data_IF_613740002737
#
_entry.id   IF_613740002737
#
_cell.length_a   1.000
_cell.length_b   1.000
_cell.length_c   1.000
_cell.angle_alpha   90.00
_cell.angle_beta   90.00
_cell.angle_gamma   90.00
#
_symmetry.space_group_name_H-M   'P 1'
#
loop_
_entity.id
_entity.type
_entity.pdbx_description
1 polymer ?
#
# COMPACT_ATOMS: atom_id res chain seq x y z
N UNK A 1 -23.06 -1.42 -0.54
CA UNK A 1 -23.67 -0.52 -1.61
C UNK A 1 -23.23 0.71 -1.17
N UNK A 2 -22.95 0.91 0.05
CA UNK A 2 -22.51 2.73 0.55
C UNK A 2 -21.16 2.68 0.64
N UNK A 3 -20.33 1.62 1.04
CA UNK A 3 -19.03 1.29 1.35
C UNK A 3 -17.96 1.40 -0.37
N UNK A 4 -18.82 0.26 -1.30
CA UNK A 4 -18.65 0.46 -2.58
C UNK A 4 -18.45 1.61 -3.36
N UNK A 5 -19.48 2.97 -3.33
CA UNK A 5 -19.71 3.49 -3.61
C UNK A 5 -18.42 4.95 -3.14
N UNK A 6 -18.20 4.66 -1.79
CA UNK A 6 -17.25 5.19 -1.39
C UNK A 6 -15.71 4.99 -1.73
N UNK A 7 -15.86 3.54 -1.66
CA UNK A 7 -14.61 3.50 -2.62
C UNK A 7 -14.50 3.69 -3.94
N UNK A 8 -14.85 3.60 -5.04
CA UNK A 8 -14.97 3.95 -6.19
C UNK A 8 -15.52 5.63 -6.66
N UNK A 9 -15.64 6.62 -5.51
CA UNK A 9 -16.06 7.99 -5.79
C UNK A 9 -17.48 8.05 -6.87
N UNK A 10 -18.20 7.59 -6.32
CA UNK A 10 -19.50 7.40 -6.76
C UNK A 10 -20.78 8.28 -6.89
N UNK A 11 -20.77 8.95 -7.79
CA UNK A 11 -21.74 10.14 -7.76
C UNK A 11 -23.09 9.89 -7.31
N UNK A 12 -23.46 10.98 -6.16
CA UNK A 12 -24.91 11.03 -5.63
C UNK A 12 -26.07 10.32 -6.22
N UNK A 13 -25.91 11.09 -7.66
CA UNK A 13 -26.87 11.17 -8.84
C UNK A 13 -26.88 9.59 -9.05
N UNK A 14 -25.78 9.11 -9.36
CA UNK A 14 -25.96 7.38 -9.70
C UNK A 14 -26.17 6.60 -8.62
N UNK A 15 -25.49 6.67 -7.30
CA UNK A 15 -25.87 6.16 -6.12
C UNK A 15 -27.30 6.02 -5.61
N UNK A 16 -28.08 6.87 -6.02
CA UNK A 16 -29.34 7.67 -6.04
C UNK A 16 -30.62 6.52 -6.69
N UNK A 17 -29.80 6.34 -7.77
CA UNK A 17 -30.42 5.65 -8.72
C UNK A 17 -30.48 4.21 -8.87
N UNK A 18 -28.98 3.68 -8.35
CA UNK A 18 -28.89 2.68 -8.40
C UNK A 18 -29.75 1.82 -7.21
N UNK A 19 -29.44 2.92 -6.02
CA UNK A 19 -30.35 1.84 -4.88
C UNK A 19 -32.15 2.24 -5.16
N UNK A 20 -32.31 3.02 -5.58
CA UNK A 20 -34.26 2.87 -6.07
C UNK A 20 -34.30 1.75 -7.18
N UNK A 21 -33.25 1.35 -7.96
CA UNK A 21 -33.48 0.17 -9.05
C UNK A 21 -33.61 -0.94 -7.88
N UNK A 22 -32.93 -1.30 -6.64
CA UNK A 22 -32.77 -1.93 -5.93
C UNK A 22 -34.26 -2.27 -4.74
N UNK A 23 -35.28 -1.44 -4.95
CA UNK A 23 -36.82 -0.99 -4.46
C UNK A 23 -36.68 -0.13 -3.19
N UNK A 24 -35.50 0.73 -3.04
CA UNK A 24 -35.78 1.56 -2.01
C UNK A 24 -36.51 3.16 -2.25
N UNK A 25 -37.48 3.15 -1.32
CA UNK A 25 -38.29 4.39 -1.50
C UNK A 25 -37.77 5.55 -1.88
N UNK A 26 -37.73 6.71 -2.66
CA UNK A 26 -36.74 7.55 -3.07
C UNK A 26 -36.67 8.76 -1.37
N UNK A 27 -36.98 8.51 -0.94
CA UNK A 27 -37.16 9.26 0.62
C UNK A 27 -36.00 8.95 1.28
N UNK A 28 -36.03 7.53 1.31
CA UNK A 28 -34.93 6.30 1.78
C UNK A 28 -33.60 6.74 1.06
N UNK A 29 -33.54 6.57 -0.58
CA UNK A 29 -32.28 6.86 -1.35
C UNK A 29 -31.95 8.47 -0.84
N UNK A 30 -32.87 9.35 -0.82
CA UNK A 30 -31.97 10.48 -0.64
C UNK A 30 -31.54 10.50 0.73
N UNK A 31 -31.83 9.98 2.25
CA UNK A 31 -31.14 9.52 3.31
C UNK A 31 -30.03 9.05 3.42
N UNK A 32 -29.79 8.05 2.37
CA UNK A 32 -28.61 7.12 1.97
C UNK A 32 -27.56 8.31 1.06
N UNK A 33 -28.37 9.05 0.50
CA UNK A 33 -27.44 9.43 -0.36
C UNK A 33 -26.30 10.97 0.42
N UNK A 34 -27.56 11.27 1.27
CA UNK A 34 -26.66 12.66 2.65
C UNK A 34 -25.83 11.66 3.08
N UNK A 35 -25.96 10.37 3.78
CA UNK A 35 -24.51 9.77 4.39
C UNK A 35 -23.82 9.66 3.76
N UNK A 36 -23.84 8.92 2.21
CA UNK A 36 -22.85 8.86 1.17
C UNK A 36 -21.88 9.83 1.22
N UNK A 37 -22.65 11.22 0.94
CA UNK A 37 -21.89 12.88 1.20
C UNK A 37 -21.06 12.71 2.30
N UNK A 38 -21.85 12.76 3.56
CA UNK A 38 -21.03 13.09 4.93
C UNK A 38 -19.92 12.11 4.97
N UNK A 39 -20.23 10.96 4.69
CA UNK A 39 -19.07 10.00 5.35
C UNK A 39 -18.49 9.25 4.47
N UNK A 40 -18.23 9.78 3.06
CA UNK A 40 -17.33 9.44 2.18
C UNK A 40 -15.88 9.24 1.79
N UNK A 41 -15.72 10.39 2.38
CA UNK A 41 -13.73 9.95 2.87
C UNK A 41 -13.53 9.60 3.79
N UNK A 42 -14.13 9.44 5.26
CA UNK A 42 -14.57 8.67 5.99
C UNK A 42 -14.08 7.62 5.96
N UNK A 43 -14.88 6.68 5.33
CA UNK A 43 -14.94 5.70 4.40
C UNK A 43 -14.12 5.07 3.76
N UNK A 44 -13.44 5.95 3.12
CA UNK A 44 -12.59 5.90 2.42
C UNK A 44 -10.99 5.47 2.81
N UNK A 45 -10.96 6.80 3.94
CA UNK A 45 -9.51 6.31 4.96
C UNK A 45 -9.59 5.62 5.40
N UNK A 46 -11.05 4.97 5.96
CA UNK A 46 -11.01 4.03 6.50
C UNK A 46 -10.46 2.34 6.05
N UNK A 47 -10.93 2.41 4.88
CA UNK A 47 -10.37 1.21 3.59
C UNK A 47 -8.79 1.48 3.62
N UNK A 48 -8.68 2.82 3.29
CA UNK A 48 -7.11 2.57 3.26
C UNK A 48 -6.29 2.57 4.65
N UNK A 49 -6.56 2.87 5.41
CA UNK A 49 -6.20 1.94 6.95
C UNK A 49 -6.58 0.96 7.13
N UNK A 50 -7.43 0.41 6.32
CA UNK A 50 -7.67 -1.24 6.48
C UNK A 50 -7.08 -1.68 5.36
N UNK A 51 -6.69 -1.09 4.44
CA UNK A 51 -6.44 -1.76 3.16
C UNK A 51 -4.61 -2.86 3.85
N UNK A 52 -4.48 -4.28 3.22
CA UNK A 52 -3.44 -4.65 3.87
C UNK A 52 -2.19 -3.65 2.84
N UNK A 53 -1.65 -2.92 3.91
CA UNK A 53 -0.10 -2.44 3.34
C UNK A 53 0.57 -3.40 3.25
N UNK A 54 1.65 -3.35 1.65
CA UNK A 54 2.32 -4.11 1.30
C UNK A 54 2.98 -3.98 1.91
N UNK A 55 4.22 -5.11 2.72
CA UNK A 55 5.14 -5.02 3.67
C UNK A 55 6.06 -3.47 3.30
N UNK A 56 6.45 -2.87 3.60
CA UNK A 56 7.02 -1.74 3.38
C UNK A 56 8.47 -1.16 4.07
N UNK A 57 9.34 -1.45 3.01
CA UNK A 57 10.93 -1.17 3.80
C UNK A 57 10.95 0.13 4.17
N UNK A 58 11.31 0.85 5.77
CA UNK A 58 11.44 1.51 5.77
C UNK A 58 12.96 2.16 5.97
N UNK A 59 14.02 1.34 6.49
CA UNK A 59 15.19 1.59 6.44
C UNK A 59 16.01 0.26 5.97
N UNK A 60 17.22 0.85 5.17
CA UNK A 60 18.45 -0.04 4.83
C UNK A 60 19.40 0.63 5.56
N UNK A 61 20.11 -0.25 6.78
CA UNK A 61 21.84 0.17 7.11
C UNK A 61 22.74 -0.57 6.83
N UNK A 62 23.92 -0.20 6.60
CA UNK A 62 24.63 -1.02 6.19
C UNK A 62 25.39 -1.43 7.82
N UNK A 63 25.33 -2.65 8.14
CA UNK A 63 26.23 -3.14 9.49
C UNK A 63 27.20 -3.51 9.22
N UNK A 64 27.69 -3.90 8.09
CA UNK A 64 29.12 -4.58 7.68
C UNK A 64 30.21 -4.52 8.97
N UNK A 65 30.68 -5.08 9.83
CA UNK A 65 31.54 -5.63 10.95
C UNK A 65 32.23 -6.12 10.08
N UNK A 66 34.06 -5.91 10.84
CA UNK A 66 35.58 -7.07 10.80
C UNK A 66 34.68 -8.19 11.95
N UNK A 67 34.92 -9.30 11.66
CA UNK A 67 35.51 -10.56 12.60
C UNK A 67 33.43 -11.21 12.85
N UNK A 68 32.17 -9.90 12.17
CA UNK A 68 31.05 -10.77 12.34
C UNK A 68 30.46 -10.68 11.00
N UNK A 69 30.59 -10.08 10.12
CA UNK A 69 30.41 -10.22 8.42
C UNK A 69 31.07 -11.00 8.15
N UNK A 70 30.69 -12.41 7.28
CA UNK A 70 31.62 -13.04 6.68
C UNK A 70 32.36 -12.74 6.04
N UNK A 71 33.26 -13.52 5.37
CA UNK A 71 34.48 -12.50 4.04
C UNK A 71 33.91 -12.65 2.69
N UNK A 72 34.16 -11.37 2.36
CA UNK A 72 33.56 -10.76 1.06
C UNK A 72 32.13 -11.08 0.97
N UNK A 73 31.47 -10.61 2.34
CA UNK A 73 29.85 -10.04 2.47
C UNK A 73 30.16 -8.63 2.69
N UNK A 74 28.87 -8.14 2.53
CA UNK A 74 28.31 -7.09 3.38
C UNK A 74 26.55 -7.81 4.05
N UNK A 75 26.94 -7.01 5.19
CA UNK A 75 25.78 -7.20 5.76
C UNK A 75 24.81 -5.86 6.11
N UNK A 76 23.58 -6.40 5.56
CA UNK A 76 22.84 -5.47 5.41
C UNK A 76 21.15 -5.62 6.36
N UNK A 77 21.14 -4.27 7.35
CA UNK A 77 19.67 -4.67 8.31
C UNK A 77 18.65 -4.00 7.29
N UNK A 78 17.11 -4.82 7.43
CA UNK A 78 16.56 -3.70 6.61
C UNK A 78 15.26 -3.99 7.77
N UNK A 79 14.86 -2.57 7.93
CA UNK A 79 13.53 -2.19 8.86
C UNK A 79 12.14 -2.27 7.87
N UNK A 80 11.69 -3.55 8.00
CA UNK A 80 10.28 -3.84 7.12
C UNK A 80 9.04 -3.65 8.19
N UNK A 81 8.11 -2.23 7.84
CA UNK A 81 7.11 -2.68 8.92
C UNK A 81 5.54 -3.04 8.06
N UNK A 82 4.94 -3.24 8.99
CA UNK A 82 3.58 -3.97 8.38
C UNK A 82 3.38 -5.28 8.09
N UNK A 83 4.88 -5.82 8.84
CA UNK A 83 5.00 -7.75 8.56
C UNK A 83 4.17 -8.52 9.09
N UNK A 84 3.14 -9.50 8.55
CA UNK A 84 2.77 -10.27 9.30
C UNK A 84 3.37 -11.07 10.22
N UNK A 85 3.59 -11.16 11.59
CA UNK A 85 4.32 -11.79 12.84
C UNK A 85 3.12 -12.60 13.47
N UNK A 86 2.74 -13.60 13.70
CA UNK A 86 1.45 -14.40 14.30
C UNK A 86 0.47 -13.77 13.92
N UNK A 87 0.09 -13.63 12.26
CA UNK A 87 -1.19 -13.15 12.56
C UNK A 87 -1.58 -11.51 12.45
N UNK A 88 -0.74 -10.93 13.74
CA UNK A 88 -0.47 -8.90 13.48
C UNK A 88 0.88 -9.04 12.80
N UNK A 89 0.18 -7.51 12.17
CA UNK A 89 1.06 -6.75 12.08
C UNK A 89 2.02 -6.15 12.61
N UNK A 90 3.59 -5.81 12.16
CA UNK A 90 4.68 -5.81 13.25
C UNK A 90 5.74 -5.05 12.65
N UNK A 91 6.41 -4.35 13.51
CA UNK A 91 8.00 -3.86 12.49
C UNK A 91 8.81 -4.74 12.92
N UNK A 92 9.58 -4.94 11.78
CA UNK A 92 10.48 -5.90 12.03
C UNK A 92 12.07 -5.74 11.42
N UNK A 93 12.78 -6.37 11.97
CA UNK A 93 14.05 -5.82 11.42
C UNK A 93 14.87 -7.38 11.27
N UNK A 94 15.16 -7.24 9.62
CA UNK A 94 15.96 -8.48 9.37
C UNK A 94 17.77 -8.36 9.02
N UNK A 95 18.37 -8.79 9.41
CA UNK A 95 19.92 -8.73 8.93
C UNK A 95 20.41 -10.13 7.85
N UNK A 96 20.60 -9.49 6.83
CA UNK A 96 20.87 -10.12 5.47
C UNK A 96 22.59 -9.72 5.32
N UNK A 97 22.80 -11.50 4.71
CA UNK A 97 24.38 -11.18 4.09
C UNK A 97 24.19 -10.90 2.69
N UNK A 98 25.38 -10.34 2.07
CA UNK A 98 24.87 -10.47 0.62
C UNK A 98 26.48 -10.37 0.28
N UNK A 99 26.64 -11.36 -0.91
CA UNK A 99 28.18 -11.49 -0.92
C UNK A 99 28.62 -10.29 -2.44
N UNK A 100 30.01 -9.93 -1.89
CA UNK A 100 30.09 -8.32 -2.84
C UNK A 100 29.97 -8.53 -4.38
N UNK A 101 30.20 -9.96 -4.41
CA UNK A 101 29.97 -9.70 -6.10
C UNK A 101 28.17 -10.16 -6.57
N UNK A 102 27.30 -10.02 -5.35
CA UNK A 102 25.79 -9.73 -6.01
C UNK A 102 25.72 -8.24 -5.93
N UNK A 103 26.11 -7.48 -5.01
CA UNK A 103 25.68 -6.52 -4.53
C UNK A 103 25.47 -5.25 -6.34
N UNK A 104 26.45 -5.28 -6.98
CA UNK A 104 26.57 -5.01 -8.47
C UNK A 104 25.62 -4.90 -9.44
N UNK A 105 25.01 -6.36 -9.44
CA UNK A 105 23.77 -6.98 -9.98
C UNK A 105 22.48 -6.38 -9.40
N UNK A 106 22.15 -6.59 -7.89
CA UNK A 106 21.19 -6.13 -7.00
C UNK A 106 20.83 -4.24 -7.43
N UNK A 107 22.03 -3.85 -7.25
CA UNK A 107 22.21 -2.54 -7.49
C UNK A 107 21.32 -1.72 -8.87
N UNK A 108 22.15 -2.77 -10.04
CA UNK A 108 21.37 -2.46 -11.22
C UNK A 108 20.13 -3.10 -11.77
N UNK A 109 20.00 -4.23 -10.29
CA UNK A 109 17.97 -4.60 -10.63
C UNK A 109 17.15 -3.74 -9.80
N UNK A 110 17.56 -2.89 -9.06
CA UNK A 110 16.87 -1.58 -8.13
C UNK A 110 16.85 -0.80 -9.38
N UNK A 111 17.88 -0.22 -9.97
CA UNK A 111 17.58 1.33 -10.68
C UNK A 111 16.58 0.34 -11.93
N UNK A 112 16.65 -0.63 -12.72
CA UNK A 112 15.78 -1.53 -14.06
C UNK A 112 13.88 -0.87 -13.21
N UNK A 113 13.96 -1.72 -11.47
CA UNK A 113 12.80 -1.54 -11.34
C UNK A 113 12.50 0.09 -10.97
N UNK A 114 13.50 1.20 -10.56
CA UNK A 114 12.76 2.61 -10.57
C UNK A 114 12.73 2.85 -11.76
N UNK A 115 13.14 2.89 -12.84
CA UNK A 115 13.18 3.33 -13.92
C UNK A 115 12.25 2.76 -14.62
N UNK A 116 11.39 1.63 -14.38
CA UNK A 116 10.03 0.88 -14.57
C UNK A 116 8.88 1.56 -13.92
N UNK A 117 9.10 2.13 -12.75
CA UNK A 117 8.38 2.65 -11.83
C UNK A 117 7.97 3.85 -11.86
N UNK A 118 8.85 4.69 -12.48
CA UNK A 118 8.73 5.93 -13.02
C UNK A 118 7.76 5.94 -14.38
N UNK A 119 8.10 4.97 -15.37
CA UNK A 119 7.31 5.32 -16.37
C UNK A 119 5.72 5.44 -16.37
N UNK A 120 5.59 4.35 -15.47
CA UNK A 120 4.15 4.17 -15.19
C UNK A 120 3.47 5.36 -14.37
N UNK A 121 4.47 6.16 -13.39
CA UNK A 121 3.88 7.77 -12.56
C UNK A 121 3.86 8.70 -13.48
N UNK A 122 4.24 8.68 -14.49
CA UNK A 122 4.48 9.89 -15.93
C UNK A 122 3.15 9.57 -16.39
N UNK A 123 2.47 8.33 -16.54
CA UNK A 123 1.44 8.11 -17.63
C UNK A 123 0.12 8.45 -16.65
N UNK A 124 -0.16 8.67 -16.04
CA UNK A 124 -1.58 9.00 -14.98
C UNK A 124 -1.34 10.64 -15.52
N UNK A 125 -0.65 11.75 -15.86
CA UNK A 125 -0.20 13.00 -15.95
C UNK A 125 -0.91 13.95 -17.52
N UNK A 126 -1.47 12.65 -18.20
CA UNK A 126 -2.03 13.05 -19.53
C UNK A 126 -3.62 12.41 -20.04
#
# INVERSE_FOLDING_TARGET
MLTNAARYGCSEKIFNVEIQQLGLPKDHAAAMCRVLHTHADAIRQKLIDKAFRINELQSVRNVTSLGETPQNCATLELKISQELVDGLPKDTTHTVNIECAQLGALLDEMKLARDIMLKYENKEST
#
